data_IF_904001504561
#
_entry.id   IF_904001504561
#
_cell.length_a   1.000
_cell.length_b   1.000
_cell.length_c   1.000
_cell.angle_alpha   90.00
_cell.angle_beta   90.00
_cell.angle_gamma   90.00
#
_symmetry.space_group_name_H-M   'P 1'
#
loop_
_entity.id
_entity.type
_entity.pdbx_description
1 polymer ?
#
# COMPACT_ATOMS: atom_id res chain seq x y z
N UNK A 1 -73.73 -14.46 21.83
CA UNK A 1 -71.73 -14.10 21.61
C UNK A 1 -71.39 -14.34 20.33
N UNK A 2 -71.47 -15.86 20.35
CA UNK A 2 -71.09 -16.56 19.05
C UNK A 2 -71.54 -16.19 17.37
N UNK A 3 -72.35 -15.43 17.62
CA UNK A 3 -73.08 -14.74 16.09
C UNK A 3 -72.09 -12.94 16.11
N UNK A 4 -71.99 -12.30 17.49
CA UNK A 4 -71.37 -11.30 17.64
C UNK A 4 -69.91 -11.07 17.52
N UNK A 5 -69.30 -12.54 17.73
CA UNK A 5 -67.64 -12.68 17.26
C UNK A 5 -67.37 -12.94 15.84
N UNK A 6 -68.24 -13.81 15.64
CA UNK A 6 -67.98 -14.20 14.11
C UNK A 6 -68.33 -13.03 13.15
N UNK A 7 -69.26 -11.82 13.42
CA UNK A 7 -69.43 -10.65 12.79
C UNK A 7 -68.03 -10.02 12.61
N UNK A 8 -67.25 -10.06 14.51
CA UNK A 8 -65.95 -9.08 14.10
C UNK A 8 -65.13 -9.74 13.97
N UNK A 9 -65.11 -10.89 13.74
CA UNK A 9 -64.07 -12.06 12.80
C UNK A 9 -63.96 -11.67 11.40
N UNK A 10 -65.29 -11.44 10.98
CA UNK A 10 -65.15 -11.26 9.36
C UNK A 10 -64.93 -10.08 9.32
N UNK A 11 -65.38 -8.98 9.97
CA UNK A 11 -64.72 -7.83 9.80
C UNK A 11 -63.46 -7.13 9.88
N UNK A 12 -62.46 -8.29 10.75
CA UNK A 12 -61.01 -8.07 11.06
C UNK A 12 -60.21 -8.23 9.74
N UNK A 13 -60.90 -9.38 9.15
CA UNK A 13 -60.70 -10.44 7.95
C UNK A 13 -60.77 -9.37 6.95
N UNK A 14 -61.97 -8.69 7.01
CA UNK A 14 -62.08 -7.70 5.75
C UNK A 14 -61.11 -6.42 5.60
N UNK A 15 -60.90 -5.59 6.98
CA UNK A 15 -60.33 -4.82 7.02
C UNK A 15 -58.27 -5.01 6.73
N UNK A 16 -58.16 -6.55 7.16
CA UNK A 16 -57.14 -7.12 6.91
C UNK A 16 -56.53 -7.25 5.32
N UNK A 17 -57.87 -7.63 5.01
CA UNK A 17 -57.38 -7.54 3.31
C UNK A 17 -57.65 -6.21 2.10
N UNK A 18 -58.40 -5.42 2.67
CA UNK A 18 -58.03 -3.75 2.58
C UNK A 18 -56.75 -3.43 2.54
N UNK A 19 -56.45 -3.78 3.99
CA UNK A 19 -55.27 -2.97 4.47
C UNK A 19 -54.37 -3.36 3.15
N UNK A 20 -54.00 -4.93 3.11
CA UNK A 20 -53.33 -5.43 2.17
C UNK A 20 -53.58 -5.22 0.01
N UNK A 21 -54.65 -4.87 0.22
CA UNK A 21 -55.12 -4.27 -1.29
C UNK A 21 -54.41 -2.82 -1.06
N UNK A 22 -54.98 -2.28 -0.12
CA UNK A 22 -53.93 -0.62 -0.13
C UNK A 22 -52.69 -0.51 -0.40
N UNK A 23 -52.09 -1.57 0.33
CA UNK A 23 -50.46 -1.98 0.67
C UNK A 23 -49.72 -2.18 -1.09
N UNK A 24 -50.58 -3.03 -1.62
CA UNK A 24 -50.28 -3.40 -3.19
C UNK A 24 -50.46 -2.34 -3.76
N UNK A 25 -51.76 -1.53 -3.83
CA UNK A 25 -51.75 -0.30 -4.90
C UNK A 25 -51.12 0.73 -4.14
N UNK A 26 -50.19 1.39 -3.16
CA UNK A 26 -49.58 1.73 -2.70
C UNK A 26 -47.97 1.59 -3.23
N UNK A 27 -47.57 0.24 -3.66
CA UNK A 27 -46.84 -0.47 -3.68
C UNK A 27 -46.18 -0.38 -5.26
N UNK A 28 -47.24 -0.60 -6.03
CA UNK A 28 -47.46 -0.45 -7.41
C UNK A 28 -47.19 1.30 -7.82
N UNK A 29 -47.93 2.21 -7.08
CA UNK A 29 -47.48 3.61 -7.17
C UNK A 29 -46.23 4.02 -6.71
N UNK A 30 -45.52 3.83 -5.86
CA UNK A 30 -44.23 3.69 -5.47
C UNK A 30 -43.20 3.30 -6.57
N UNK A 31 -43.28 1.98 -7.06
CA UNK A 31 -42.44 1.63 -7.92
C UNK A 31 -42.47 2.07 -9.49
N UNK A 32 -43.82 2.29 -9.31
CA UNK A 32 -44.02 3.09 -11.10
C UNK A 32 -43.47 4.70 -10.92
N UNK A 33 -43.63 5.21 -9.80
CA UNK A 33 -42.98 6.29 -9.50
C UNK A 33 -41.53 6.63 -9.10
N UNK A 34 -40.68 5.71 -8.56
CA UNK A 34 -39.26 5.81 -8.62
C UNK A 34 -38.81 4.74 -9.48
N UNK A 35 -39.25 3.97 -10.60
CA UNK A 35 -38.87 3.07 -11.53
C UNK A 35 -37.64 3.66 -12.07
N UNK A 36 -37.47 4.78 -12.68
CA UNK A 36 -36.33 5.13 -13.27
C UNK A 36 -35.11 5.27 -12.44
N UNK A 37 -35.34 5.56 -11.32
CA UNK A 37 -34.30 5.20 -9.98
C UNK A 37 -33.62 3.84 -9.80
N UNK A 38 -34.31 3.11 -9.35
CA UNK A 38 -34.17 1.84 -9.57
C UNK A 38 -33.18 0.81 -10.65
N UNK A 39 -33.93 1.52 -11.97
CA UNK A 39 -33.23 1.27 -13.37
C UNK A 39 -31.77 1.88 -13.07
N UNK A 40 -31.64 3.10 -12.67
CA UNK A 40 -30.61 4.02 -12.95
C UNK A 40 -29.33 2.89 -11.64
N UNK A 41 -30.27 2.87 -10.68
CA UNK A 41 -29.44 2.01 -9.53
C UNK A 41 -28.40 0.52 -10.25
N UNK A 42 -29.61 -0.18 -11.36
CA UNK A 42 -29.14 -1.26 -11.32
C UNK A 42 -28.11 -1.15 -12.32
N UNK A 43 -28.25 -0.15 -13.30
CA UNK A 43 -27.47 -0.20 -14.22
C UNK A 43 -26.31 0.89 -13.89
N UNK A 44 -25.76 1.48 -12.55
CA UNK A 44 -24.60 2.02 -11.97
C UNK A 44 -23.74 0.97 -11.60
N UNK A 45 -24.64 -0.07 -11.05
CA UNK A 45 -24.22 -1.03 -10.59
C UNK A 45 -23.48 -2.14 -11.23
N UNK A 46 -24.46 -2.43 -12.78
CA UNK A 46 -23.66 -2.62 -13.78
C UNK A 46 -22.17 -2.56 -14.08
N UNK A 47 -22.18 -0.96 -14.08
CA UNK A 47 -21.08 -0.47 -14.27
C UNK A 47 -20.10 -0.36 -13.25
N UNK A 48 -20.40 -0.42 -12.40
CA UNK A 48 -19.26 -0.24 -11.17
C UNK A 48 -18.85 -1.61 -11.22
N UNK A 49 -19.78 -3.09 -11.58
CA UNK A 49 -19.28 -4.14 -11.76
C UNK A 49 -17.84 -4.31 -12.91
N UNK A 50 -18.56 -3.69 -13.99
CA UNK A 50 -17.38 -4.07 -14.80
C UNK A 50 -16.39 -2.89 -15.10
N UNK A 51 -15.90 -1.90 -14.37
CA UNK A 51 -15.72 -1.06 -14.00
C UNK A 51 -14.24 -2.04 -13.30
N UNK A 52 -14.89 -2.72 -12.38
CA UNK A 52 -14.59 -3.18 -11.37
C UNK A 52 -13.39 -4.60 -11.67
N UNK A 53 -13.83 -5.32 -12.59
CA UNK A 53 -13.37 -6.43 -13.34
C UNK A 53 -12.30 -5.88 -14.61
N UNK A 54 -12.71 -4.93 -15.02
CA UNK A 54 -11.59 -4.79 -16.43
C UNK A 54 -10.41 -4.11 -15.58
N UNK A 55 -10.72 -3.05 -14.28
CA UNK A 55 -9.15 -2.30 -13.49
C UNK A 55 -8.29 -3.96 -13.03
N UNK A 56 -9.09 -4.60 -12.27
CA UNK A 56 -8.64 -6.20 -12.33
C UNK A 56 -7.44 -6.82 -13.24
N UNK A 57 -8.06 -6.88 -14.04
CA UNK A 57 -7.71 -7.75 -15.48
C UNK A 57 -6.02 -6.99 -16.15
N UNK A 58 -6.46 -5.65 -15.88
CA UNK A 58 -5.52 -4.40 -16.36
C UNK A 58 -4.67 -4.85 -15.83
N UNK A 59 -4.63 -4.66 -13.31
CA UNK A 59 -3.58 -5.08 -13.39
C UNK A 59 -3.25 -5.86 -12.53
N UNK A 60 -3.84 -7.42 -13.34
CA UNK A 60 -2.81 -8.45 -13.41
C UNK A 60 -2.02 -8.49 -14.59
N UNK A 61 -2.40 -8.50 -15.99
CA UNK A 61 -1.72 -8.12 -16.75
C UNK A 61 -0.46 -7.56 -16.88
N UNK A 62 -0.77 -6.56 -15.81
CA UNK A 62 0.28 -4.92 -15.56
C UNK A 62 1.63 -6.16 -14.51
N UNK A 63 1.13 -7.19 -13.58
CA UNK A 63 2.00 -7.51 -12.31
C UNK A 63 2.60 -8.89 -13.32
N UNK A 64 1.83 -9.69 -14.43
CA UNK A 64 2.51 -10.59 -15.18
C UNK A 64 3.74 -10.06 -15.90
N UNK A 65 3.12 -8.98 -16.54
CA UNK A 65 4.02 -8.27 -18.04
C UNK A 65 5.18 -7.79 -17.18
N UNK A 66 5.17 -7.42 -16.29
CA UNK A 66 6.59 -6.84 -15.08
C UNK A 66 6.96 -8.13 -14.44
N UNK A 67 6.57 -8.86 -14.12
CA UNK A 67 7.51 -10.12 -13.73
C UNK A 67 7.91 -10.72 -14.92
N UNK A 68 7.60 -11.19 -16.17
CA UNK A 68 7.97 -11.65 -17.40
C UNK A 68 9.30 -10.53 -17.48
N UNK A 69 9.28 -9.50 -17.62
CA UNK A 69 10.52 -8.54 -17.89
C UNK A 69 11.47 -8.54 -16.74
N UNK A 70 11.15 -8.75 -15.93
CA UNK A 70 12.50 -8.83 -14.41
C UNK A 70 12.90 -10.37 -14.45
N UNK A 71 12.05 -11.40 -15.32
CA UNK A 71 13.10 -12.18 -15.58
C UNK A 71 14.09 -12.03 -16.68
N UNK A 72 13.13 -11.69 -17.86
CA UNK A 72 14.29 -11.44 -18.88
C UNK A 72 15.36 -10.66 -18.45
N UNK A 73 15.42 -9.44 -17.75
CA UNK A 73 16.38 -9.19 -16.98
C UNK A 73 17.18 -9.72 -16.05
N UNK A 74 17.29 -10.78 -15.59
CA UNK A 74 17.65 -11.85 -14.83
C UNK A 74 18.77 -12.90 -15.79
N UNK A 75 18.30 -13.22 -16.78
CA UNK A 75 18.71 -14.12 -17.92
C UNK A 75 19.82 -12.73 -19.02
N UNK A 76 19.54 -11.53 -19.13
CA UNK A 76 20.23 -10.85 -19.93
C UNK A 76 19.77 -8.89 -19.07
N UNK A 77 20.67 -8.90 -18.21
CA UNK A 77 20.82 -7.54 -17.75
C UNK A 77 20.71 -6.39 -18.30
N UNK A 78 20.67 -6.63 -20.12
CA UNK A 78 21.04 -5.50 -20.77
C UNK A 78 19.87 -5.36 -21.49
N UNK A 79 18.73 -6.13 -21.37
CA UNK A 79 17.62 -6.00 -22.00
C UNK A 79 16.36 -5.22 -22.36
N UNK A 80 16.79 -4.24 -23.43
CA UNK A 80 16.29 -2.13 -23.43
C UNK A 80 14.85 -2.61 -23.01
N UNK A 81 14.30 -3.48 -23.69
CA UNK A 81 12.88 -3.20 -23.89
C UNK A 81 12.29 -4.43 -21.96
N UNK A 82 12.91 -4.80 -21.77
CA UNK A 82 12.54 -5.14 -20.44
C UNK A 82 12.64 -4.00 -19.47
N UNK A 83 13.78 -3.62 -19.70
CA UNK A 83 14.09 -2.79 -18.88
C UNK A 83 13.06 -0.99 -18.71
N UNK A 84 12.72 -0.35 -19.80
CA UNK A 84 11.36 0.43 -20.72
C UNK A 84 9.87 -0.15 -20.05
N UNK A 85 9.90 -1.10 -20.16
CA UNK A 85 9.08 -1.83 -19.75
C UNK A 85 8.42 -1.85 -17.78
N UNK A 86 9.62 -2.27 -17.62
CA UNK A 86 9.66 -2.34 -16.03
C UNK A 86 9.43 -0.61 -15.26
N UNK A 87 10.51 0.54 -15.88
CA UNK A 87 10.76 1.76 -15.76
C UNK A 87 8.91 2.39 -15.96
N UNK A 88 8.44 1.98 -17.42
CA UNK A 88 6.81 2.50 -16.84
C UNK A 88 6.05 1.92 -16.11
N UNK A 89 5.76 0.02 -15.85
CA UNK A 89 4.85 -0.09 -15.78
C UNK A 89 5.07 -0.71 -13.91
N UNK A 90 6.33 -0.89 -13.41
CA UNK A 90 6.53 -0.89 -12.52
C UNK A 90 8.05 -0.09 -11.77
N UNK A 91 7.86 0.96 -11.35
CA UNK A 91 9.15 2.12 -11.74
C UNK A 91 9.98 1.28 -9.92
N UNK A 92 9.22 0.55 -8.97
CA UNK A 92 9.70 0.38 -8.03
C UNK A 92 10.65 -0.53 -8.33
N UNK A 93 10.40 -1.82 -9.60
CA UNK A 93 11.04 -2.92 -9.91
C UNK A 93 11.96 -2.30 -10.58
N UNK A 94 11.90 -1.53 -11.56
CA UNK A 94 13.31 -0.36 -12.50
C UNK A 94 13.61 -0.06 -11.59
N UNK A 95 13.93 0.49 -10.04
CA UNK A 95 14.63 1.05 -9.74
C UNK A 95 15.36 0.30 -8.70
N UNK A 96 14.80 -1.00 -8.17
CA UNK A 96 15.39 -1.97 -7.50
C UNK A 96 16.51 -2.57 -8.47
N UNK A 97 16.12 -3.05 -9.76
CA UNK A 97 17.21 -3.39 -10.65
C UNK A 97 18.82 -2.29 -10.83
N UNK A 98 18.17 -1.03 -11.44
CA UNK A 98 18.88 -0.56 -11.19
C UNK A 98 19.91 0.02 -9.91
N UNK A 99 19.18 0.36 -9.00
CA UNK A 99 19.79 0.04 -7.46
C UNK A 99 21.17 -1.06 -7.66
N UNK A 100 20.86 -2.02 -7.58
CA UNK A 100 22.10 -3.34 -8.00
C UNK A 100 23.11 -2.74 -9.20
N UNK A 101 22.64 -2.74 -10.02
CA UNK A 101 23.36 -2.23 -11.14
C UNK A 101 24.83 -0.70 -10.62
N UNK A 102 23.71 -0.45 -9.72
CA UNK A 102 24.76 0.94 -9.67
C UNK A 102 25.96 0.56 -8.03
N UNK A 103 24.97 -0.20 -7.31
CA UNK A 103 25.60 -0.47 -6.19
C UNK A 103 27.30 -1.15 -6.61
N UNK A 104 27.17 -2.60 -6.96
CA UNK A 104 28.22 -3.15 -7.71
C UNK A 104 29.17 -2.39 -8.65
N UNK A 105 29.04 -1.18 -9.18
CA UNK A 105 29.37 -0.18 -9.66
C UNK A 105 30.44 1.20 -8.46
N UNK A 106 29.69 0.99 -7.17
CA UNK A 106 29.23 1.60 -6.54
C UNK A 106 29.33 3.17 -6.74
N UNK A 107 28.54 3.34 -7.74
CA UNK A 107 28.21 4.79 -8.07
C UNK A 107 26.63 5.61 -7.45
N UNK A 108 27.31 6.12 -6.09
CA UNK A 108 26.09 6.30 -5.63
C UNK A 108 25.32 7.87 -5.87
N UNK A 109 26.02 8.51 -6.94
CA UNK A 109 25.44 9.55 -7.34
C UNK A 109 24.45 9.02 -8.62
N UNK A 110 24.72 8.19 -9.37
CA UNK A 110 23.25 7.20 -9.87
C UNK A 110 22.44 6.44 -9.09
N UNK A 111 22.46 6.49 -7.69
CA UNK A 111 21.71 5.79 -6.60
C UNK A 111 20.85 7.05 -6.38
N UNK A 112 21.18 8.21 -6.55
CA UNK A 112 20.81 9.57 -6.04
C UNK A 112 19.52 10.09 -6.55
N UNK A 113 20.03 9.81 -8.73
CA UNK A 113 19.04 9.85 -9.43
C UNK A 113 17.39 9.37 -8.92
N UNK A 114 17.81 7.99 -8.66
CA UNK A 114 16.93 7.32 -8.32
C UNK A 114 15.44 7.94 -6.96
N UNK A 115 16.18 8.30 -6.76
CA UNK A 115 15.05 9.47 -5.45
C UNK A 115 14.63 10.43 -6.23
N UNK A 116 14.33 10.70 -7.48
CA UNK A 116 13.83 11.38 -7.65
C UNK A 116 12.61 10.80 -8.63
N UNK A 117 12.94 9.03 -9.50
CA UNK A 117 11.58 8.69 -9.80
C UNK A 117 10.33 7.93 -8.52
N UNK A 118 8.96 8.31 -8.93
CA UNK A 118 7.81 7.66 -8.68
C UNK A 118 7.96 6.27 -8.10
N UNK A 119 8.60 6.15 -7.55
CA UNK A 119 9.15 5.03 -6.78
C UNK A 119 8.50 4.90 -5.51
N UNK A 120 8.67 3.47 -4.44
CA UNK A 120 7.73 3.29 -2.99
C UNK A 120 8.59 4.03 -2.09
N UNK A 121 8.10 4.66 -1.22
CA UNK A 121 8.79 5.08 -0.07
C UNK A 121 9.53 4.62 1.06
N UNK A 122 9.26 3.55 0.90
CA UNK A 122 10.46 2.67 2.09
C UNK A 122 11.93 2.76 0.99
N UNK A 123 11.60 2.14 -0.24
CA UNK A 123 12.51 2.10 -1.03
C UNK A 123 13.37 3.65 -0.86
N UNK A 124 12.91 5.00 -1.48
CA UNK A 124 13.38 5.93 -1.12
C UNK A 124 14.60 6.15 -0.08
N UNK A 125 13.21 5.64 1.07
CA UNK A 125 14.19 5.96 2.53
C UNK A 125 15.72 4.89 2.66
N UNK A 126 15.51 3.43 1.74
CA UNK A 126 16.56 2.76 1.68
C UNK A 126 17.56 3.61 0.77
N UNK A 127 17.27 4.09 -0.50
CA UNK A 127 18.16 4.68 -1.16
C UNK A 127 19.12 5.64 -0.78
N UNK A 128 17.93 6.23 0.13
CA UNK A 128 18.70 7.84 1.16
C UNK A 128 20.08 7.17 2.26
N UNK A 129 19.27 6.39 3.02
CA UNK A 129 20.19 6.02 3.57
C UNK A 129 21.83 4.92 3.16
N UNK A 130 21.67 4.60 2.09
CA UNK A 130 22.61 4.17 1.12
C UNK A 130 23.63 4.99 0.83
N UNK A 131 22.80 6.35 -0.10
CA UNK A 131 23.36 7.33 -0.43
C UNK A 131 24.21 8.43 0.64
N UNK A 132 24.15 7.90 2.24
CA UNK A 132 24.43 9.08 3.07
C UNK A 132 23.84 9.80 3.56
N UNK A 133 22.44 9.91 2.78
CA UNK A 133 21.61 10.87 3.02
C UNK A 133 20.95 10.85 4.23
N UNK A 134 20.03 11.73 4.61
CA UNK A 134 18.80 10.82 6.31
C UNK A 134 17.49 10.41 5.47
N UNK A 135 18.11 8.92 6.19
CA UNK A 135 17.08 8.29 6.01
C UNK A 135 15.73 8.66 7.12
N UNK A 136 14.12 8.59 6.29
CA UNK A 136 12.89 8.63 7.20
C UNK A 136 12.89 7.70 8.37
N UNK A 137 11.99 8.12 8.96
CA UNK A 137 11.30 7.27 10.47
C UNK A 137 11.66 5.86 10.35
N UNK A 138 11.25 5.07 9.27
CA UNK A 138 11.58 3.77 8.85
C UNK A 138 12.91 3.21 9.36
N UNK A 139 13.90 3.80 9.09
CA UNK A 139 15.53 3.94 9.43
C UNK A 139 15.79 5.15 10.09
N UNK A 140 15.23 5.56 11.05
CA UNK A 140 15.29 6.19 11.69
C UNK A 140 16.89 5.58 12.78
N UNK A 141 16.52 4.75 13.55
CA UNK A 141 17.46 3.58 14.44
C UNK A 141 18.99 3.10 14.02
N UNK A 142 18.71 2.61 12.33
CA UNK A 142 19.52 3.12 11.57
C UNK A 142 20.57 4.47 11.08
N UNK A 143 19.90 5.24 10.90
CA UNK A 143 20.42 6.46 10.69
C UNK A 143 21.07 6.82 11.96
N UNK A 144 20.81 6.69 13.02
CA UNK A 144 21.09 7.17 14.56
C UNK A 144 22.81 6.02 14.73
N UNK A 145 22.49 4.84 14.28
CA UNK A 145 23.90 4.17 14.27
C UNK A 145 24.50 4.06 13.79
N UNK A 146 24.21 4.68 12.33
CA UNK A 146 25.23 4.79 11.19
C UNK A 146 26.38 5.99 11.73
N UNK A 147 25.52 7.19 12.68
CA UNK A 147 25.69 8.83 12.86
C UNK A 147 26.69 8.22 14.04
N UNK A 148 26.74 7.91 14.75
CA UNK A 148 27.49 7.11 15.93
C UNK A 148 28.57 6.22 16.03
N UNK A 149 28.61 5.55 14.99
CA UNK A 149 29.56 4.75 14.42
C UNK A 149 30.56 5.91 13.43
N UNK A 150 29.98 6.92 12.78
CA UNK A 150 31.02 8.35 12.27
C UNK A 150 31.78 8.48 12.70
N UNK A 151 31.11 9.09 14.31
CA UNK A 151 31.47 9.92 15.51
C UNK A 151 33.03 8.36 16.12
N UNK A 152 32.27 7.64 16.11
CA UNK A 152 33.48 6.70 16.56
C UNK A 152 34.98 6.38 15.64
N UNK A 153 34.58 6.59 14.57
CA UNK A 153 35.42 6.60 13.33
C UNK A 153 36.31 8.28 13.85
N UNK A 154 35.52 9.19 14.39
CA UNK A 154 36.24 10.51 14.43
C UNK A 154 37.00 10.35 15.41
N UNK A 155 37.30 9.17 16.29
CA UNK A 155 37.49 9.41 17.90
C UNK A 155 36.65 9.97 18.87
N UNK A 156 35.56 10.68 18.45
CA UNK A 156 34.62 11.38 19.31
C UNK A 156 33.61 10.57 20.31
N UNK A 157 34.48 9.28 21.29
CA UNK A 157 33.73 8.78 21.78
C UNK A 157 32.38 8.93 22.46
N UNK A 158 32.78 10.27 23.17
CA UNK A 158 31.82 10.39 24.23
C UNK A 158 30.28 10.70 23.29
N UNK A 159 30.52 11.78 22.41
CA UNK A 159 29.31 11.96 21.35
C UNK A 159 28.74 10.65 20.40
N UNK A 160 29.35 9.97 20.24
CA UNK A 160 28.64 8.57 19.55
C UNK A 160 28.08 8.21 21.11
N UNK A 161 28.24 7.77 22.00
CA UNK A 161 27.94 7.23 22.97
C UNK A 161 26.71 7.93 23.07
N UNK A 162 26.55 9.22 23.39
CA UNK A 162 25.04 10.25 23.35
C UNK A 162 24.46 9.55 22.04
N UNK A 163 24.71 9.73 20.43
CA UNK A 163 24.11 9.20 20.14
C UNK A 163 23.49 8.09 19.58
N UNK A 164 24.12 6.79 20.29
CA UNK A 164 23.67 5.44 20.19
C UNK A 164 22.51 5.60 21.61
N UNK A 165 22.59 6.30 22.36
CA UNK A 165 21.30 6.44 23.69
C UNK A 165 20.24 6.64 22.63
N UNK A 166 20.25 7.37 22.07
CA UNK A 166 18.72 7.57 21.08
C UNK A 166 17.90 6.53 20.28
N UNK A 167 18.74 5.41 20.56
CA UNK A 167 18.00 4.28 19.73
C UNK A 167 17.27 3.63 21.22
N UNK A 168 15.64 3.17 20.62
CA UNK A 168 15.07 2.78 21.51
C UNK A 168 15.45 1.56 22.27
N UNK A 169 15.82 0.80 23.59
CA UNK A 169 15.68 -0.41 24.28
C UNK A 169 15.37 -1.56 23.38
N UNK A 170 13.67 -1.39 23.01
CA UNK A 170 13.34 -2.64 22.04
C UNK A 170 13.55 -2.43 20.51
N UNK A 171 14.31 -1.59 20.08
CA UNK A 171 15.19 -1.65 18.70
C UNK A 171 16.07 -3.00 18.38
N UNK A 172 15.60 -3.89 17.26
CA UNK A 172 16.83 -4.77 16.91
C UNK A 172 17.75 -4.55 16.81
N UNK A 173 18.49 -3.07 16.98
CA UNK A 173 19.94 -2.55 16.66
C UNK A 173 20.92 -2.21 17.90
N UNK A 174 20.00 -2.75 19.18
CA UNK A 174 20.39 -2.32 20.92
C UNK A 174 21.43 -3.25 20.89
N UNK A 175 21.14 -4.71 20.64
CA UNK A 175 22.16 -5.20 20.95
C UNK A 175 24.00 -5.16 20.54
N UNK A 176 23.68 -4.40 18.88
CA UNK A 176 24.72 -3.79 18.47
C UNK A 176 25.29 -2.53 19.41
N UNK A 177 24.61 -1.92 19.41
CA UNK A 177 24.34 -0.56 19.99
C UNK A 177 25.31 -0.80 21.25
N UNK A 178 24.92 -1.69 22.25
CA UNK A 178 25.43 -2.04 23.25
C UNK A 178 27.33 -2.16 23.23
N UNK A 179 27.36 -2.88 22.46
CA UNK A 179 28.56 -3.72 21.94
C UNK A 179 29.46 -2.63 21.83
N UNK A 180 29.03 -1.62 20.47
CA UNK A 180 29.67 -0.46 20.20
C UNK A 180 30.27 0.98 21.61
N UNK A 181 29.00 0.92 21.76
CA UNK A 181 29.10 2.04 23.29
C UNK A 181 30.26 1.15 24.42
N UNK A 182 30.75 0.00 24.10
CA UNK A 182 31.24 -0.23 25.06
C UNK A 182 33.15 -0.06 24.44
N UNK A 183 33.11 0.38 22.96
CA UNK A 183 33.93 0.71 22.56
C UNK A 183 34.87 1.60 22.76
N UNK A 184 36.42 1.77 23.27
CA UNK A 184 37.01 2.42 24.04
C UNK A 184 38.02 2.97 22.89
N UNK A 185 37.80 2.69 22.08
CA UNK A 185 38.73 3.42 21.09
C UNK A 185 40.45 2.48 20.72
N UNK A 186 41.00 2.10 19.79
CA UNK A 186 42.23 1.15 19.62
C UNK A 186 43.08 2.04 20.30
N UNK A 187 43.69 1.33 21.10
CA UNK A 187 44.89 1.46 21.76
C UNK A 187 46.29 2.13 20.67
#
# INVERSE_FOLDING_TARGET
>A
MAIKENIEAIKDELSTQEQFLEGMIKGERFFKKYKFLFIALIVLGVVALIGFYALKFVEQNRVENTNLAYSKILENSNDQNAIELLKKDAPSLYALVKFKEFQDKNDTSSIQTLLNENIDPALKQIFSAYTGNASGEILGDYDTLLKGYKLLKDNKISEANIEFSKIPQDSALISIVKNLQHYQGNK
#
